data_IF_146379365537
#
_entry.id   IF_146379365537
#
_cell.length_a   1.000
_cell.length_b   1.000
_cell.length_c   1.000
_cell.angle_alpha   90.00
_cell.angle_beta   90.00
_cell.angle_gamma   90.00
#
_symmetry.space_group_name_H-M   'P 1'
#
loop_
_entity.id
_entity.type
_entity.pdbx_description
1 polymer ?
#
# COMPACT_ATOMS: atom_id res chain seq x y z
N UNK A 1 36.71 30.56 -26.37
CA UNK A 1 35.67 30.48 -25.66
C UNK A 1 34.51 29.45 -26.22
N UNK A 2 34.65 28.06 -25.81
CA UNK A 2 33.51 27.49 -27.04
C UNK A 2 32.19 27.84 -26.32
N UNK A 3 31.02 27.91 -27.73
CA UNK A 3 29.67 28.39 -27.06
C UNK A 3 29.20 27.44 -26.13
N UNK A 4 28.39 27.95 -25.03
CA UNK A 4 27.07 26.83 -24.11
C UNK A 4 27.04 26.05 -25.11
N UNK A 5 27.20 24.42 -24.62
CA UNK A 5 26.90 23.52 -25.48
C UNK A 5 24.94 23.67 -25.18
N UNK A 6 24.18 24.11 -26.02
CA UNK A 6 22.91 24.41 -25.67
C UNK A 6 22.35 22.74 -26.10
N UNK A 7 21.85 22.14 -24.93
CA UNK A 7 21.00 20.84 -24.94
C UNK A 7 19.46 21.03 -25.12
N UNK A 8 19.11 20.89 -26.28
CA UNK A 8 17.97 21.62 -26.06
C UNK A 8 16.63 20.16 -25.93
N UNK A 9 17.16 18.81 -25.87
CA UNK A 9 16.80 17.31 -26.20
C UNK A 9 17.04 16.76 -24.60
N UNK A 10 17.72 17.39 -23.92
CA UNK A 10 17.68 17.10 -22.19
C UNK A 10 16.92 18.21 -21.61
N UNK A 11 16.96 19.72 -21.48
CA UNK A 11 15.68 20.53 -21.50
C UNK A 11 14.49 20.20 -22.07
N UNK A 12 14.19 18.97 -23.24
CA UNK A 12 12.69 19.28 -23.41
C UNK A 12 12.31 18.04 -22.53
N UNK A 13 13.38 16.70 -22.49
CA UNK A 13 12.95 15.63 -21.12
C UNK A 13 12.72 16.49 -20.30
N UNK A 14 13.89 17.17 -19.09
CA UNK A 14 13.55 17.85 -18.26
C UNK A 14 12.04 18.75 -18.14
N UNK A 15 11.92 19.47 -18.98
CA UNK A 15 10.32 20.27 -18.83
C UNK A 15 9.21 19.36 -19.18
N UNK A 16 9.38 17.63 -19.74
CA UNK A 16 8.27 17.10 -19.89
C UNK A 16 8.01 16.50 -18.20
N UNK A 17 9.06 17.24 -17.46
CA UNK A 17 8.48 16.33 -15.92
C UNK A 17 7.75 17.17 -15.04
N UNK A 18 7.46 18.46 -15.55
CA UNK A 18 6.95 19.41 -15.03
C UNK A 18 5.38 19.13 -14.66
N UNK A 19 4.78 18.05 -15.28
CA UNK A 19 3.40 17.34 -15.20
C UNK A 19 2.28 18.65 -15.04
N UNK A 20 2.55 20.28 -15.38
CA UNK A 20 1.46 21.12 -14.99
C UNK A 20 -0.04 20.33 -15.49
N UNK A 21 -0.18 20.13 -16.73
CA UNK A 21 -1.36 20.06 -17.54
C UNK A 21 -1.82 18.28 -17.50
N UNK A 22 -1.03 17.31 -17.53
CA UNK A 22 -1.35 15.93 -17.22
C UNK A 22 0.09 15.42 -17.24
N UNK A 23 0.67 13.94 -17.15
CA UNK A 23 1.68 13.11 -16.86
C UNK A 23 2.14 12.62 -18.28
N UNK A 24 1.24 12.64 -19.69
CA UNK A 24 1.24 11.97 -20.90
C UNK A 24 2.94 12.11 -21.15
N UNK A 25 3.15 13.22 -21.79
CA UNK A 25 4.94 13.50 -21.91
C UNK A 25 5.75 12.84 -20.89
N UNK A 26 5.41 12.98 -19.65
CA UNK A 26 6.26 12.74 -18.22
C UNK A 26 6.59 11.28 -18.37
N UNK A 27 5.84 10.63 -18.60
CA UNK A 27 5.54 9.06 -18.63
C UNK A 27 6.39 8.36 -19.63
N UNK A 28 6.89 8.69 -20.80
CA UNK A 28 7.17 8.72 -21.57
C UNK A 28 9.11 8.97 -21.61
N UNK A 29 9.18 10.36 -21.08
CA UNK A 29 10.66 10.94 -21.11
C UNK A 29 11.34 9.91 -19.81
N UNK A 30 10.36 9.51 -18.69
CA UNK A 30 10.87 8.42 -17.53
C UNK A 30 11.24 7.42 -18.02
N UNK A 31 10.43 6.34 -19.11
CA UNK A 31 11.01 5.52 -19.52
C UNK A 31 11.94 5.55 -20.58
N UNK A 32 11.68 6.77 -21.48
CA UNK A 32 13.08 6.75 -22.32
C UNK A 32 14.67 7.17 -21.18
N UNK A 33 14.46 7.79 -20.31
CA UNK A 33 15.42 8.08 -19.08
C UNK A 33 16.19 6.80 -18.41
N UNK A 34 15.24 6.00 -17.86
CA UNK A 34 15.55 4.38 -17.50
C UNK A 34 16.22 3.49 -18.56
N UNK A 35 15.52 3.41 -19.74
CA UNK A 35 16.05 2.77 -20.93
C UNK A 35 17.26 2.80 -21.22
N UNK A 36 17.67 4.42 -20.96
CA UNK A 36 19.20 4.88 -21.18
C UNK A 36 19.96 4.31 -20.20
N UNK A 37 19.66 4.67 -18.87
CA UNK A 37 20.25 4.16 -17.85
C UNK A 37 20.58 2.71 -17.15
N UNK A 38 19.51 1.77 -18.11
CA UNK A 38 19.59 0.24 -18.17
C UNK A 38 20.44 -0.28 -19.03
N UNK A 39 20.71 0.02 -19.95
CA UNK A 39 21.45 0.12 -20.82
C UNK A 39 22.60 -0.13 -20.83
N UNK A 40 23.25 -1.11 -20.71
CA UNK A 40 25.32 -0.98 -20.95
C UNK A 40 25.52 -1.48 -22.32
N UNK A 41 24.79 -1.29 -23.13
CA UNK A 41 25.57 -1.12 -24.51
C UNK A 41 25.21 0.81 -25.07
N UNK A 42 25.14 1.16 -23.90
CA UNK A 42 24.78 2.98 -24.09
C UNK A 42 26.43 3.44 -23.58
N UNK A 43 26.91 4.20 -24.57
CA UNK A 43 28.44 4.61 -24.02
C UNK A 43 28.08 5.51 -22.49
N UNK A 44 29.19 5.79 -21.90
CA UNK A 44 29.33 6.39 -20.60
C UNK A 44 29.32 7.23 -20.95
N UNK A 45 30.13 8.05 -21.67
CA UNK A 45 30.29 9.47 -22.97
C UNK A 45 28.45 9.99 -22.85
N UNK A 46 27.55 8.69 -23.51
CA UNK A 46 26.56 9.05 -23.55
C UNK A 46 25.90 9.36 -22.39
N UNK A 47 26.02 9.25 -21.37
CA UNK A 47 25.71 8.69 -19.95
C UNK A 47 25.87 10.57 -19.06
N UNK A 48 27.46 10.90 -19.28
CA UNK A 48 27.69 11.97 -18.97
C UNK A 48 26.67 13.39 -19.33
N UNK A 49 25.66 13.00 -20.10
CA UNK A 49 24.48 14.20 -20.13
C UNK A 49 23.73 14.23 -18.89
N UNK A 50 23.34 12.56 -18.39
CA UNK A 50 22.45 12.29 -17.05
C UNK A 50 23.31 12.36 -15.83
N UNK A 51 24.25 13.43 -15.93
CA UNK A 51 25.80 12.99 -14.76
C UNK A 51 25.46 11.80 -14.01
N UNK A 52 25.51 10.70 -14.54
CA UNK A 52 25.22 9.45 -13.31
C UNK A 52 26.72 9.20 -12.76
N UNK A 53 28.17 10.18 -13.40
CA UNK A 53 29.07 9.44 -13.15
C UNK A 53 29.51 11.14 -12.28
N UNK A 54 30.63 10.97 -11.20
CA UNK A 54 30.71 12.49 -10.56
C UNK A 54 32.32 13.02 -11.52
N UNK A 55 31.74 13.92 -11.99
CA UNK A 55 32.42 15.30 -12.51
C UNK A 55 32.29 16.75 -12.21
N UNK A 56 32.79 16.85 -11.14
CA UNK A 56 33.33 18.21 -10.52
C UNK A 56 33.96 18.19 -8.96
N UNK A 57 35.00 18.09 -8.99
CA UNK A 57 35.74 18.87 -7.42
C UNK A 57 35.40 19.62 -6.61
N UNK A 58 34.16 20.62 -7.58
CA UNK A 58 33.93 21.21 -6.55
C UNK A 58 32.02 21.23 -6.25
N UNK A 59 31.40 20.26 -6.76
CA UNK A 59 29.81 19.92 -6.61
C UNK A 59 30.07 18.60 -5.44
N UNK A 60 29.76 18.14 -4.77
CA UNK A 60 29.97 17.30 -3.45
C UNK A 60 28.66 16.18 -3.92
N UNK A 61 27.99 16.35 -5.07
CA UNK A 61 26.59 15.58 -5.39
C UNK A 61 26.78 14.71 -6.49
N UNK A 62 26.68 13.26 -6.03
CA UNK A 62 27.32 12.09 -7.11
C UNK A 62 26.24 11.63 -7.79
N UNK A 63 25.17 12.71 -8.25
CA UNK A 63 23.76 12.47 -9.46
C UNK A 63 23.90 13.67 -9.75
N UNK A 64 23.18 13.87 -10.73
CA UNK A 64 22.21 14.83 -11.80
C UNK A 64 21.09 15.34 -10.74
N UNK A 65 21.84 16.42 -10.17
CA UNK A 65 21.03 17.26 -9.15
C UNK A 65 19.92 17.99 -9.79
N UNK A 66 19.44 18.48 -10.82
CA UNK A 66 18.10 18.84 -11.52
C UNK A 66 17.12 18.27 -11.92
N UNK A 67 17.88 16.37 -12.55
CA UNK A 67 16.92 15.53 -12.97
C UNK A 67 16.30 14.98 -11.23
N UNK A 68 17.05 14.69 -9.83
CA UNK A 68 16.88 14.30 -8.87
C UNK A 68 15.48 15.65 -8.78
N UNK A 69 15.74 16.34 -8.64
CA UNK A 69 14.94 17.53 -8.53
C UNK A 69 13.49 17.41 -8.63
N UNK A 70 13.55 17.15 -10.46
CA UNK A 70 12.11 16.98 -11.44
C UNK A 70 11.59 15.56 -10.49
N UNK A 71 12.40 14.50 -10.95
CA UNK A 71 11.61 13.34 -10.39
C UNK A 71 10.92 13.13 -8.32
N UNK A 72 12.09 14.20 -8.18
CA UNK A 72 10.94 14.69 -6.33
C UNK A 72 9.87 15.17 -6.98
N UNK A 73 9.71 16.45 -7.68
CA UNK A 73 8.72 17.26 -7.40
C UNK A 73 7.87 16.33 -8.38
N UNK A 74 7.69 15.30 -9.21
CA UNK A 74 6.82 14.47 -9.72
C UNK A 74 6.02 14.10 -8.44
N UNK A 75 6.91 13.17 -7.89
CA UNK A 75 6.75 12.54 -6.44
C UNK A 75 5.66 13.36 -5.32
N UNK A 76 6.00 14.35 -5.50
CA UNK A 76 5.31 15.40 -4.47
C UNK A 76 4.41 16.05 -5.07
N UNK A 77 4.02 16.19 -6.19
CA UNK A 77 2.65 16.45 -7.11
C UNK A 77 2.07 15.35 -7.01
N UNK A 78 2.56 14.25 -7.08
CA UNK A 78 1.76 12.89 -6.92
C UNK A 78 0.90 12.58 -5.55
N UNK A 79 1.29 13.31 -4.16
CA UNK A 79 0.73 13.51 -3.10
C UNK A 79 -0.29 14.32 -2.85
N UNK A 80 -0.61 15.28 -3.51
CA UNK A 80 -1.38 16.27 -3.42
C UNK A 80 -2.72 15.99 -4.05
N UNK A 81 -3.46 16.43 -3.06
CA UNK A 81 -4.94 16.45 -3.73
C UNK A 81 -5.45 16.41 -5.06
N UNK A 82 -6.61 16.02 -6.35
CA UNK A 82 -6.60 15.93 -7.53
C UNK A 82 -5.49 16.01 -8.34
N UNK A 83 -4.40 15.21 -8.17
CA UNK A 83 -3.22 14.55 -8.61
C UNK A 83 -3.55 14.30 -9.99
N UNK A 84 -3.19 15.63 -11.42
CA UNK A 84 -3.11 14.46 -12.49
C UNK A 84 -1.95 14.19 -12.94
N UNK A 85 -1.18 13.17 -11.90
CA UNK A 85 -0.57 11.89 -12.38
C UNK A 85 -0.94 10.67 -11.73
N UNK A 86 -0.73 10.07 -12.82
CA UNK A 86 -0.90 8.11 -12.95
C UNK A 86 -0.14 7.75 -11.71
N UNK A 87 -1.08 6.07 -11.41
CA UNK A 87 0.21 5.66 -10.53
C UNK A 87 1.36 5.39 -11.23
N UNK A 88 1.23 4.51 -12.48
CA UNK A 88 2.23 4.51 -13.20
C UNK A 88 3.35 5.51 -13.27
N UNK A 89 3.08 6.63 -13.48
CA UNK A 89 4.16 7.42 -13.64
C UNK A 89 5.13 8.11 -12.60
N UNK A 90 4.16 7.90 -11.21
CA UNK A 90 4.92 7.69 -9.92
C UNK A 90 5.51 6.92 -9.49
N UNK A 91 5.27 5.10 -9.71
CA UNK A 91 6.12 4.27 -9.64
C UNK A 91 7.39 4.62 -10.90
N UNK A 92 7.46 5.05 -11.94
CA UNK A 92 8.42 5.36 -13.14
C UNK A 92 9.75 6.11 -12.46
N UNK A 93 9.26 6.91 -11.96
CA UNK A 93 9.41 8.32 -11.02
C UNK A 93 10.19 7.31 -10.09
N UNK A 94 9.73 7.13 -8.92
CA UNK A 94 10.04 6.38 -7.66
C UNK A 94 11.35 5.75 -8.25
N UNK A 95 11.29 4.43 -9.31
CA UNK A 95 12.03 3.00 -9.31
C UNK A 95 13.09 4.07 -10.21
N UNK A 96 13.18 5.12 -11.03
CA UNK A 96 14.74 5.82 -11.69
C UNK A 96 15.11 6.55 -10.81
N UNK A 97 14.62 7.24 -9.64
CA UNK A 97 15.42 7.87 -8.64
C UNK A 97 15.82 7.18 -7.81
N UNK A 98 15.51 5.74 -7.48
CA UNK A 98 16.12 4.95 -6.79
C UNK A 98 17.05 4.33 -7.50
N UNK A 99 17.38 4.16 -8.78
CA UNK A 99 18.49 3.59 -9.67
C UNK A 99 19.55 4.56 -9.85
N UNK A 100 19.03 5.90 -9.76
CA UNK A 100 20.58 7.10 -9.91
C UNK A 100 20.92 6.87 -8.53
N UNK A 101 20.29 7.19 -7.25
CA UNK A 101 20.69 7.75 -6.50
C UNK A 101 21.33 6.67 -5.05
N UNK A 102 20.84 5.18 -5.48
CA UNK A 102 21.51 3.96 -4.64
C UNK A 102 22.23 3.21 -5.26
N UNK A 103 23.35 3.50 -4.81
CA UNK A 103 24.48 2.68 -4.97
C UNK A 103 25.45 2.06 -3.85
N UNK A 104 25.51 0.64 -3.87
CA UNK A 104 26.36 -0.31 -3.23
C UNK A 104 24.81 -0.65 -1.58
N UNK A 105 23.97 -0.26 -1.96
CA UNK A 105 22.82 -0.40 -0.64
C UNK A 105 22.59 1.09 0.27
N UNK A 106 23.45 2.33 -0.68
CA UNK A 106 23.70 3.65 0.33
C UNK A 106 22.91 4.41 -0.27
N UNK A 107 21.73 5.32 0.06
CA UNK A 107 21.66 6.08 -0.94
C UNK A 107 22.28 7.74 -0.68
N UNK A 108 22.81 8.00 -1.76
CA UNK A 108 23.46 8.99 -1.93
C UNK A 108 22.85 10.66 -1.69
N UNK A 109 21.51 10.79 -1.98
CA UNK A 109 21.08 11.78 -1.51
C UNK A 109 21.59 12.85 -0.87
N UNK A 110 21.40 14.14 -1.06
CA UNK A 110 21.70 15.19 -0.21
C UNK A 110 20.84 15.29 0.95
N UNK A 111 20.42 15.82 1.89
CA UNK A 111 20.11 15.98 2.69
C UNK A 111 18.58 17.30 2.44
N UNK A 112 19.11 17.88 1.59
CA UNK A 112 17.77 18.82 1.29
C UNK A 112 16.68 18.01 0.40
N UNK A 113 17.53 17.20 -0.32
CA UNK A 113 16.54 16.31 -1.10
C UNK A 113 15.61 15.37 -0.43
N UNK A 114 16.45 14.49 0.59
CA UNK A 114 16.03 13.50 1.81
C UNK A 114 14.58 14.40 2.52
N UNK A 115 15.27 15.53 3.05
CA UNK A 115 13.78 16.23 3.30
C UNK A 115 12.48 15.97 2.85
N UNK A 116 13.07 16.75 1.38
CA UNK A 116 12.02 16.90 0.39
C UNK A 116 10.93 15.59 0.34
N UNK A 117 11.65 14.41 0.37
CA UNK A 117 10.94 13.20 -0.06
C UNK A 117 10.52 12.93 1.25
N UNK A 118 10.55 13.17 2.75
CA UNK A 118 9.88 12.98 3.71
C UNK A 118 9.10 14.03 3.83
N UNK A 119 8.72 15.49 3.39
CA UNK A 119 7.59 15.93 3.51
C UNK A 119 6.48 15.13 2.04
N UNK A 120 6.68 14.62 1.36
CA UNK A 120 6.09 13.90 0.35
C UNK A 120 5.45 13.01 0.90
N UNK A 121 6.05 12.26 2.20
CA UNK A 121 5.65 10.90 2.46
C UNK A 121 4.31 11.36 3.68
N UNK A 122 4.98 12.63 4.28
CA UNK A 122 3.95 13.31 5.25
C UNK A 122 3.13 13.49 4.45
N UNK A 123 2.71 14.47 3.15
CA UNK A 123 1.59 14.95 2.96
C UNK A 123 0.62 13.65 2.03
N UNK A 124 1.73 13.19 1.40
CA UNK A 124 0.84 11.32 1.06
C UNK A 124 -0.19 10.84 2.62
N UNK A 125 0.43 11.01 3.90
CA UNK A 125 -0.08 10.45 5.21
C UNK A 125 -1.09 11.25 5.49
N UNK A 126 -1.10 12.66 5.27
CA UNK A 126 -2.04 13.72 6.00
C UNK A 126 -3.40 13.88 4.86
N UNK A 127 -2.85 13.29 3.12
CA UNK A 127 -3.96 12.96 2.13
C UNK A 127 -4.89 11.87 2.75
N UNK A 128 -4.48 10.69 2.54
CA UNK A 128 -4.81 9.02 3.49
C UNK A 128 -5.65 9.22 4.71
N UNK A 129 -5.76 10.38 5.31
CA UNK A 129 -6.01 10.01 6.88
C UNK A 129 -7.35 10.77 6.30
N UNK A 130 -7.62 11.48 5.57
CA UNK A 130 -8.85 12.48 5.29
C UNK A 130 -10.10 10.83 5.01
N UNK A 131 -9.48 10.18 4.06
CA UNK A 131 -10.20 8.58 3.47
C UNK A 131 -10.65 7.77 5.05
N UNK A 132 -9.47 7.96 6.01
CA UNK A 132 -9.49 7.08 6.97
C UNK A 132 -10.52 7.19 7.63
N UNK A 133 -10.82 8.71 7.80
CA UNK A 133 -12.09 9.18 8.80
C UNK A 133 -13.32 9.42 8.11
N UNK A 134 -13.37 9.21 6.76
CA UNK A 134 -14.87 9.22 5.82
C UNK A 134 -15.33 8.16 4.83
N UNK A 135 -14.37 7.48 5.21
CA UNK A 135 -14.88 5.64 4.25
C UNK A 135 -15.26 4.57 5.28
N UNK A 136 -16.45 3.83 5.73
CA UNK A 136 -16.41 2.51 6.53
C UNK A 136 -15.61 1.56 6.23
N UNK A 137 -15.56 1.40 4.93
CA UNK A 137 -14.52 0.23 4.36
C UNK A 137 -13.60 0.51 4.14
N UNK A 138 -12.41 1.55 4.52
CA UNK A 138 -11.70 1.53 4.36
C UNK A 138 -9.82 0.50 4.70
N UNK A 139 -10.42 0.38 5.69
CA UNK A 139 -9.12 -0.96 6.08
C UNK A 139 -9.43 -2.10 5.28
N UNK A 140 -10.55 -2.76 4.69
CA UNK A 140 -10.57 -3.29 3.56
C UNK A 140 -9.86 -2.98 2.35
N UNK A 141 -10.47 -1.73 1.70
CA UNK A 141 -9.70 -1.20 0.41
C UNK A 141 -7.87 -0.93 0.75
N UNK A 142 -7.71 -0.94 2.23
CA UNK A 142 -6.48 -0.64 2.61
C UNK A 142 -5.63 -1.99 2.14
N UNK A 143 -6.05 -3.05 3.16
CA UNK A 143 -5.39 -4.22 2.36
C UNK A 143 -5.15 -4.45 1.38
N UNK A 144 -6.51 -4.68 0.69
CA UNK A 144 -6.95 -4.84 -1.00
C UNK A 144 -5.71 -4.56 -1.27
N UNK A 145 -5.53 -2.98 -1.36
CA UNK A 145 -4.61 -2.22 -2.33
C UNK A 145 -2.73 -2.59 -2.25
N UNK A 146 -3.05 -2.98 -0.55
CA UNK A 146 -1.29 -3.51 -0.08
C UNK A 146 -1.07 -4.70 -0.90
N UNK A 147 -1.92 -5.42 -1.04
CA UNK A 147 -1.98 -6.92 -1.64
C UNK A 147 -1.60 -6.89 -3.00
N UNK A 148 -2.45 -6.09 -3.91
CA UNK A 148 -2.63 -5.79 -5.45
C UNK A 148 -0.67 -5.00 -5.36
N UNK A 149 -0.39 -4.15 -5.00
CA UNK A 149 0.62 -3.08 -4.96
C UNK A 149 1.83 -4.27 -4.75
N UNK A 150 2.17 -5.23 -3.71
CA UNK A 150 2.89 -6.52 -3.51
C UNK A 150 3.46 -7.63 -5.12
N UNK A 151 1.67 -7.68 -5.42
CA UNK A 151 1.57 -9.08 -6.53
C UNK A 151 2.25 -8.45 -7.89
N UNK A 152 1.92 -7.01 -8.02
CA UNK A 152 2.46 -6.94 -9.68
C UNK A 152 3.46 -5.93 -9.65
N UNK A 153 4.34 -5.92 -9.32
CA UNK A 153 5.78 -4.71 -9.40
C UNK A 153 5.55 -4.18 -10.72
N UNK A 154 6.12 -2.70 -10.91
CA UNK A 154 5.94 -2.32 -12.70
C UNK A 154 7.56 -3.43 -13.36
N UNK A 155 6.83 -3.94 -14.46
CA UNK A 155 7.64 -4.37 -15.50
C UNK A 155 7.76 -2.98 -16.48
N UNK A 156 8.28 -2.49 -16.74
CA UNK A 156 8.88 -1.09 -17.81
C UNK A 156 8.61 -1.68 -18.96
N UNK A 157 8.90 -3.07 -19.56
CA UNK A 157 9.19 -3.65 -20.73
C UNK A 157 7.53 -3.87 -21.18
N UNK A 158 6.59 -4.44 -20.25
CA UNK A 158 4.99 -4.28 -20.51
C UNK A 158 5.11 -3.31 -20.62
N UNK A 159 5.06 -2.36 -20.09
CA UNK A 159 4.46 -1.29 -19.72
C UNK A 159 4.79 -0.55 -21.52
N UNK A 160 5.60 -0.84 -22.09
CA UNK A 160 6.29 0.26 -23.19
C UNK A 160 5.73 -0.80 -24.11
N UNK A 161 5.29 -1.89 -24.09
CA UNK A 161 4.62 -2.93 -25.02
C UNK A 161 2.91 -2.38 -24.92
N UNK A 162 2.22 -1.66 -23.71
CA UNK A 162 0.66 -1.22 -23.66
C UNK A 162 0.34 -0.45 -24.40
N UNK A 163 -0.21 -0.53 -25.15
CA UNK A 163 -0.74 0.25 -26.54
C UNK A 163 -1.94 1.73 -25.63
N UNK A 164 -2.26 0.91 -24.69
CA UNK A 164 -3.45 2.45 -23.91
C UNK A 164 -2.20 3.47 -23.36
N UNK A 165 -0.88 3.40 -23.07
CA UNK A 165 -0.13 4.83 -22.54
C UNK A 165 0.34 5.58 -23.71
N UNK A 166 0.05 5.41 -25.11
CA UNK A 166 0.53 6.30 -26.48
C UNK A 166 -0.82 7.44 -26.26
N UNK A 167 -2.24 7.26 -25.80
CA UNK A 167 -3.03 7.98 -25.50
C UNK A 167 -2.81 8.99 -24.11
N UNK A 168 -3.34 10.52 -24.24
CA UNK A 168 -3.96 11.28 -22.90
C UNK A 168 -4.78 10.12 -22.07
N UNK A 169 -4.01 10.40 -20.72
CA UNK A 169 -4.59 10.03 -19.64
C UNK A 169 -6.26 9.72 -19.60
N UNK A 170 -7.09 8.95 -19.80
CA UNK A 170 -8.42 8.75 -19.13
C UNK A 170 -8.47 8.93 -17.96
N UNK A 171 -9.96 9.63 -17.97
CA UNK A 171 -10.37 8.92 -16.16
C UNK A 171 -11.67 8.51 -16.22
N UNK A 172 -12.38 7.61 -16.88
CA UNK A 172 -13.49 6.58 -16.71
C UNK A 172 -13.36 4.88 -16.77
N UNK A 173 -14.03 4.78 -15.65
CA UNK A 173 -13.62 3.37 -15.54
C UNK A 173 -14.25 2.13 -16.72
N UNK A 174 -14.97 2.87 -17.74
CA UNK A 174 -15.65 2.47 -18.75
C UNK A 174 -14.67 1.60 -19.82
N UNK A 175 -13.17 2.42 -19.88
CA UNK A 175 -12.28 2.18 -21.03
C UNK A 175 -11.64 0.88 -20.61
N UNK A 176 -12.17 -0.37 -19.79
CA UNK A 176 -10.99 -1.34 -19.32
C UNK A 176 -9.79 -1.09 -19.11
N UNK A 177 -9.20 -0.03 -19.16
CA UNK A 177 -7.80 0.30 -18.94
C UNK A 177 -7.48 0.32 -17.26
N UNK A 178 -6.30 -0.41 -17.06
CA UNK A 178 -6.15 -0.67 -15.63
C UNK A 178 -6.07 0.64 -14.57
N UNK A 179 -6.47 0.26 -13.50
CA UNK A 179 -6.20 1.41 -12.69
C UNK A 179 -5.22 2.19 -12.51
N UNK A 180 -3.89 1.24 -12.36
CA UNK A 180 -2.36 2.16 -12.60
C UNK A 180 -2.23 3.23 -13.83
N UNK A 181 -2.73 3.00 -14.73
CA UNK A 181 -2.49 3.49 -16.10
C UNK A 181 -3.74 4.48 -16.43
N UNK A 182 -4.65 4.96 -15.33
CA UNK A 182 -5.84 5.77 -15.78
C UNK A 182 -5.90 6.88 -14.52
N UNK A 183 -6.84 7.87 -14.75
CA UNK A 183 -7.02 9.09 -13.27
C UNK A 183 -8.02 8.08 -12.72
N UNK A 184 -8.45 8.21 -11.82
CA UNK A 184 -8.99 8.17 -10.60
C UNK A 184 -10.42 8.63 -10.90
N UNK A 185 -11.54 8.07 -10.81
CA UNK A 185 -13.01 8.15 -10.93
C UNK A 185 -13.44 8.52 -9.55
N UNK A 186 -14.48 9.22 -9.24
CA UNK A 186 -15.08 9.60 -8.06
C UNK A 186 -14.17 9.15 -6.71
N UNK A 187 -15.10 9.24 -5.48
CA UNK A 187 -14.42 9.01 -4.48
C UNK A 187 -13.37 7.80 -3.86
N UNK A 188 -14.19 6.64 -4.11
CA UNK A 188 -13.79 5.25 -3.74
C UNK A 188 -12.20 5.13 -4.68
N UNK A 189 -12.00 6.01 -5.82
CA UNK A 189 -11.10 5.40 -6.93
C UNK A 189 -9.62 6.55 -6.37
N UNK A 190 -10.23 8.01 -5.61
CA UNK A 190 -9.17 8.59 -5.07
C UNK A 190 -9.05 7.92 -3.90
N UNK A 191 -9.89 7.39 -3.05
CA UNK A 191 -9.13 6.59 -1.84
C UNK A 191 -8.05 5.77 -2.25
N UNK A 192 -8.14 4.86 -3.29
CA UNK A 192 -7.71 3.49 -3.45
C UNK A 192 -6.45 4.52 -3.75
N UNK A 193 -6.37 5.72 -5.10
CA UNK A 193 -5.29 5.72 -5.11
C UNK A 193 -4.52 6.41 -3.96
N UNK A 194 -4.78 6.94 -2.88
CA UNK A 194 -4.10 7.94 -2.26
C UNK A 194 -3.18 6.81 -0.85
N UNK A 195 -4.33 5.21 -0.95
CA UNK A 195 -3.75 4.45 -0.75
C UNK A 195 -2.60 3.85 -1.29
N UNK A 196 -2.52 4.03 -2.53
CA UNK A 196 -0.88 3.34 -3.54
C UNK A 196 0.06 4.25 -3.18
N UNK A 197 -0.92 5.45 -3.69
CA UNK A 197 0.57 6.84 -3.36
C UNK A 197 1.25 6.81 -1.79
N UNK A 198 0.89 6.25 -1.26
CA UNK A 198 1.30 6.71 0.57
C UNK A 198 2.21 5.10 0.31
N UNK A 199 1.52 3.81 0.39
CA UNK A 199 2.89 2.94 -0.06
C UNK A 199 3.67 3.00 -0.69
N UNK A 200 3.82 3.55 -1.82
CA UNK A 200 5.02 3.49 -2.80
C UNK A 200 5.55 5.05 -2.25
N UNK A 201 5.43 5.97 -2.07
CA UNK A 201 5.86 6.88 -1.37
C UNK A 201 6.89 6.52 0.08
N UNK A 202 5.77 5.86 1.15
CA UNK A 202 6.80 5.10 2.26
C UNK A 202 7.44 4.19 2.05
N UNK A 203 7.15 3.66 0.90
CA UNK A 203 8.40 2.11 0.97
C UNK A 203 9.73 3.52 -0.20
N UNK A 204 9.71 4.11 -0.60
CA UNK A 204 10.63 5.05 -0.75
C UNK A 204 11.42 5.07 -0.06
N UNK A 205 10.55 6.18 1.20
CA UNK A 205 11.40 6.81 2.48
C UNK A 205 11.94 5.80 2.93
N UNK A 206 11.61 4.54 3.47
CA UNK A 206 12.37 3.42 3.90
C UNK A 206 13.34 2.92 3.69
N UNK A 207 13.29 2.67 1.76
CA UNK A 207 14.56 1.97 1.03
C UNK A 207 15.67 3.19 1.52
N UNK A 208 15.29 4.45 1.18
CA UNK A 208 16.57 5.46 1.24
C UNK A 208 17.55 5.77 2.62
N UNK A 209 16.43 5.10 3.70
CA UNK A 209 16.94 4.86 5.01
C UNK A 209 17.30 3.64 5.73
N UNK A 210 17.38 2.71 4.71
CA UNK A 210 17.77 1.24 4.89
C UNK A 210 17.05 0.49 6.01
N UNK A 211 15.04 1.19 6.59
CA UNK A 211 14.77 0.67 7.53
C UNK A 211 14.08 -0.45 7.06
N UNK A 212 13.61 -1.39 7.64
CA UNK A 212 12.94 -2.61 7.34
C UNK A 212 11.34 -2.30 7.41
N UNK A 213 10.20 -2.88 6.30
CA UNK A 213 8.83 -2.53 6.89
C UNK A 213 8.51 -3.30 8.05
N UNK A 214 8.36 -2.94 8.94
CA UNK A 214 7.72 -3.43 10.09
C UNK A 214 6.34 -3.37 10.39
N UNK A 215 5.62 -2.77 9.82
CA UNK A 215 3.88 -2.54 10.20
C UNK A 215 3.11 -3.29 9.09
N UNK A 216 3.45 -3.60 7.65
CA UNK A 216 3.03 -4.01 6.89
C UNK A 216 3.23 -5.45 6.66
N UNK A 217 2.41 -6.16 6.40
CA UNK A 217 0.80 -6.45 5.96
C UNK A 217 0.25 -5.80 7.66
N UNK A 218 -0.81 -5.25 7.85
CA UNK A 218 -1.56 -5.40 8.43
C UNK A 218 -2.04 -6.47 9.71
N UNK A 219 -2.34 -7.68 8.65
CA UNK A 219 -2.81 -8.77 8.93
C UNK A 219 -1.43 -10.00 8.73
N UNK A 220 -1.27 -9.88 9.25
CA UNK A 220 -0.06 -11.13 9.15
C UNK A 220 -0.56 -12.77 9.47
N UNK A 221 -1.13 -13.45 8.63
CA UNK A 221 -1.81 -14.56 8.72
C UNK A 221 -0.78 -15.82 9.37
N UNK A 222 0.70 -15.28 9.25
CA UNK A 222 1.54 -16.74 10.06
C UNK A 222 1.41 -16.39 11.64
N UNK A 223 1.18 -15.09 12.02
CA UNK A 223 1.52 -14.63 13.37
C UNK A 223 0.12 -15.19 14.06
N UNK A 224 -1.24 -15.18 13.14
CA UNK A 224 -2.72 -15.41 13.48
C UNK A 224 -2.78 -16.96 14.03
N UNK A 225 -3.33 -16.74 15.03
CA UNK A 225 -3.75 -18.08 15.66
C UNK A 225 -4.74 -18.80 14.65
N UNK A 226 -4.39 -20.12 14.36
CA UNK A 226 -4.92 -21.11 13.32
C UNK A 226 -6.37 -21.84 14.25
N UNK A 227 -6.90 -22.60 13.24
CA UNK A 227 -7.82 -23.44 13.65
C UNK A 227 -7.19 -24.72 14.77
N UNK A 228 -7.77 -25.41 15.46
CA UNK A 228 -6.82 -26.53 16.42
C UNK A 228 -5.50 -25.87 16.76
N UNK A 229 -5.24 -24.75 16.68
CA UNK A 229 -3.53 -24.23 18.00
C UNK A 229 -4.19 -24.29 19.38
N UNK A 230 -3.22 -25.20 19.74
CA UNK A 230 -2.86 -24.68 21.13
C UNK A 230 -3.02 -23.53 21.44
N UNK A 231 -3.06 -23.00 22.60
CA UNK A 231 -3.12 -21.32 23.12
C UNK A 231 -2.83 -21.72 24.45
N UNK A 232 -1.78 -20.92 25.26
CA UNK A 232 -1.60 -20.71 26.66
C UNK A 232 -2.52 -19.82 27.04
N UNK A 233 -3.20 -19.95 28.01
CA UNK A 233 -4.47 -18.78 28.50
C UNK A 233 -4.08 -18.03 29.66
N UNK A 234 -3.03 -18.05 29.96
CA UNK A 234 -2.82 -18.26 31.68
C UNK A 234 -3.24 -16.31 31.93
N UNK A 235 -2.59 -15.56 30.85
CA UNK A 235 -2.50 -14.49 30.89
C UNK A 235 -3.82 -13.16 29.86
N UNK A 236 -5.07 -14.43 29.34
CA UNK A 236 -6.04 -14.12 28.65
C UNK A 236 -6.95 -13.57 29.26
N UNK A 237 -7.57 -12.35 29.08
CA UNK A 237 -9.33 -12.31 29.61
C UNK A 237 -10.11 -13.26 28.70
N UNK A 238 -10.46 -14.54 29.64
CA UNK A 238 -11.73 -14.91 29.54
C UNK A 238 -13.08 -15.11 29.39
N UNK A 239 -13.75 -15.16 28.69
CA UNK A 239 -15.17 -14.77 28.96
C UNK A 239 -15.73 -15.85 28.43
N UNK A 240 -16.53 -16.28 29.53
CA UNK A 240 -17.17 -17.82 29.38
C UNK A 240 -18.33 -17.21 28.63
N UNK A 241 -18.96 -18.72 27.34
CA UNK A 241 -19.84 -18.29 27.13
C UNK A 241 -20.94 -19.39 26.19
N UNK A 242 -22.00 -19.37 26.06
CA UNK A 242 -22.45 -20.80 25.72
C UNK A 242 -22.32 -20.37 24.03
N UNK A 243 -22.07 -20.91 23.20
CA UNK A 243 -22.57 -21.18 21.69
C UNK A 243 -23.78 -21.54 21.39
N UNK A 244 -24.47 -21.01 20.50
CA UNK A 244 -25.85 -21.77 20.09
C UNK A 244 -25.91 -21.66 18.85
N UNK A 245 -25.78 -22.82 17.81
CA UNK A 245 -25.49 -23.05 16.35
C UNK A 245 -27.49 -22.60 16.26
N UNK A 246 -27.14 -22.68 14.40
CA UNK A 246 -28.67 -23.01 13.93
C UNK A 246 -29.27 -23.93 14.17
N UNK A 247 -28.42 -25.06 13.92
CA UNK A 247 -28.87 -26.67 14.47
C UNK A 247 -28.90 -26.76 15.56
N UNK A 248 -28.99 -25.85 16.45
CA UNK A 248 -29.84 -25.84 18.04
C UNK A 248 -28.78 -26.55 19.00
N UNK A 249 -27.65 -26.61 18.44
CA UNK A 249 -26.66 -27.19 19.23
C UNK A 249 -25.83 -26.16 20.23
N UNK A 250 -25.87 -26.42 21.58
CA UNK A 250 -25.62 -25.99 22.69
C UNK A 250 -24.01 -26.47 23.16
N UNK A 251 -23.15 -25.09 23.38
CA UNK A 251 -21.53 -25.99 23.63
C UNK A 251 -20.92 -24.94 24.64
N UNK A 252 -20.84 -25.17 25.55
CA UNK A 252 -19.69 -23.77 26.14
C UNK A 252 -18.49 -24.02 25.79
N UNK A 253 -17.80 -22.47 25.71
CA UNK A 253 -16.55 -22.31 25.05
C UNK A 253 -16.21 -21.24 26.39
N UNK A 254 -15.01 -20.86 25.95
CA UNK A 254 -14.34 -20.12 26.66
C UNK A 254 -14.24 -19.05 24.99
N UNK A 255 -14.43 -17.33 25.27
CA UNK A 255 -14.19 -16.15 24.38
C UNK A 255 -12.53 -15.48 24.52
N UNK A 256 -11.96 -15.28 23.70
CA UNK A 256 -10.58 -14.58 23.73
C UNK A 256 -10.46 -14.02 22.67
N UNK A 257 -10.21 -12.55 22.97
CA UNK A 257 -9.85 -11.52 22.16
C UNK A 257 -8.81 -10.94 22.30
N UNK A 258 -8.08 -11.19 21.11
CA UNK A 258 -6.74 -11.30 20.39
C UNK A 258 -6.52 -9.29 19.55
N UNK A 259 -5.65 -8.85 19.60
CA UNK A 259 -5.50 -7.53 18.77
C UNK A 259 -6.35 -7.39 17.43
N UNK A 260 -6.24 -8.91 16.89
CA UNK A 260 -7.17 -8.62 15.64
C UNK A 260 -8.06 -9.64 15.45
N UNK A 261 -8.32 -10.59 16.48
CA UNK A 261 -9.21 -11.72 16.09
C UNK A 261 -9.88 -11.96 17.38
N UNK A 262 -10.79 -12.80 16.73
CA UNK A 262 -11.76 -13.46 17.93
C UNK A 262 -11.67 -15.35 17.84
N UNK A 263 -11.43 -15.08 19.18
CA UNK A 263 -10.97 -16.91 18.82
C UNK A 263 -11.96 -17.50 20.04
N UNK A 264 -12.53 -19.04 19.74
CA UNK A 264 -13.48 -19.37 20.86
C UNK A 264 -12.44 -21.16 20.82
N UNK A 265 -12.63 -20.80 22.29
CA UNK A 265 -11.44 -21.78 23.24
C UNK A 265 -12.30 -23.04 23.48
N UNK A 266 -11.93 -24.22 23.41
CA UNK A 266 -12.11 -25.55 24.33
C UNK A 266 -11.01 -26.10 25.20
N UNK A 267 -11.22 -25.56 26.69
CA UNK A 267 -10.16 -25.66 28.06
C UNK A 267 -9.64 -26.71 27.70
N UNK A 268 -8.36 -27.29 27.49
CA UNK A 268 -7.49 -28.52 27.90
C UNK A 268 -8.12 -29.19 29.06
N UNK A 269 -8.61 -30.49 28.75
CA UNK A 269 -8.82 -31.29 30.55
C UNK A 269 -7.36 -31.73 30.90
N UNK A 270 -6.03 -31.87 30.46
CA UNK A 270 -4.89 -32.05 30.80
C UNK A 270 -4.18 -31.03 31.55
N UNK A 271 -4.07 -30.04 30.86
CA UNK A 271 -3.25 -28.71 31.08
C UNK A 271 -4.22 -27.25 31.38
N UNK A 272 -4.25 -27.49 32.98
CA UNK A 272 -5.06 -26.19 33.76
C UNK A 272 -4.02 -24.88 33.14
N UNK A 273 -5.12 -24.02 32.20
CA UNK A 273 -4.69 -22.40 31.91
C UNK A 273 -4.19 -22.34 30.24
N UNK A 274 -4.84 -23.85 29.38
CA UNK A 274 -4.25 -24.22 27.93
C UNK A 274 -5.84 -24.24 27.78
N UNK A 275 -6.09 -24.24 26.29
CA UNK A 275 -6.86 -24.53 25.80
C UNK A 275 -6.69 -24.26 24.04
N UNK A 276 -7.47 -25.52 23.16
CA UNK A 276 -7.65 -25.37 21.70
C UNK A 276 -8.32 -24.75 21.02
N UNK A 277 -7.82 -23.77 20.17
CA UNK A 277 -8.71 -22.72 19.10
C UNK A 277 -9.70 -23.52 18.48
N UNK A 278 -10.88 -23.89 18.55
CA UNK A 278 -12.04 -24.08 18.00
C UNK A 278 -12.57 -23.63 16.69
N UNK A 279 -12.17 -22.05 17.47
CA UNK A 279 -13.16 -20.95 15.61
C UNK A 279 -12.41 -19.85 15.96
N UNK A 280 -11.83 -19.11 14.88
CA UNK A 280 -11.09 -17.93 14.90
C UNK A 280 -11.74 -17.60 13.42
N UNK A 281 -12.15 -15.77 13.63
CA UNK A 281 -12.66 -15.17 12.88
C UNK A 281 -11.79 -13.86 13.35
N UNK A 282 -11.60 -12.75 12.19
CA UNK A 282 -11.10 -11.34 12.49
C UNK A 282 -12.08 -10.76 12.88
N UNK A 283 -12.08 -9.80 13.90
CA UNK A 283 -12.58 -8.62 13.87
C UNK A 283 -13.37 -7.72 13.02
N UNK A 284 -12.56 -7.68 12.35
CA UNK A 284 -13.47 -7.05 10.85
C UNK A 284 -14.11 -7.46 10.08
N UNK A 285 -14.16 -8.94 10.49
CA UNK A 285 -15.60 -9.62 9.73
C UNK A 285 -16.35 -9.76 10.68
N UNK A 286 -16.83 -9.40 11.38
CA UNK A 286 -17.63 -9.95 12.66
C UNK A 286 -18.78 -8.88 12.69
N UNK A 287 -19.93 -9.00 12.59
CA UNK A 287 -21.15 -8.25 13.12
C UNK A 287 -21.68 -9.26 14.51
N UNK A 288 -22.15 -8.36 15.07
CA UNK A 288 -22.24 -7.77 16.95
C UNK A 288 -24.20 -7.49 16.45
N UNK A 289 -25.25 -8.29 17.08
CA UNK A 289 -26.51 -8.19 17.11
C UNK A 289 -26.91 -7.96 18.41
N UNK A 290 -26.96 -7.46 19.47
CA UNK A 290 -27.44 -7.48 20.33
C UNK A 290 -29.30 -7.96 20.73
N UNK A 291 -29.43 -9.13 21.77
CA UNK A 291 -30.57 -9.33 21.69
C UNK A 291 -31.15 -8.33 22.71
N UNK A 292 -33.21 -7.72 22.07
CA UNK A 292 -33.37 -6.95 22.54
C UNK A 292 -34.39 -7.26 23.99
N UNK A 293 -34.35 -8.94 24.11
CA UNK A 293 -35.14 -9.81 25.00
C UNK A 293 -34.03 -10.32 26.28
N UNK A 294 -32.77 -10.27 25.90
CA UNK A 294 -31.69 -10.76 27.07
C UNK A 294 -30.48 -10.15 26.95
N UNK A 295 -29.82 -9.31 27.79
CA UNK A 295 -28.70 -8.39 28.16
C UNK A 295 -27.44 -9.87 27.88
N UNK A 296 -28.07 -10.83 27.84
CA UNK A 296 -26.57 -11.81 27.93
C UNK A 296 -26.58 -12.37 26.77
N UNK A 297 -27.20 -11.88 25.94
CA UNK A 297 -27.06 -12.93 24.32
C UNK A 297 -27.04 -11.43 23.38
N UNK A 298 -25.69 -12.15 23.09
CA UNK A 298 -24.92 -11.62 21.44
C UNK A 298 -25.61 -12.82 20.57
N UNK A 299 -25.70 -11.83 18.96
CA UNK A 299 -26.03 -12.66 17.67
C UNK A 299 -24.53 -12.13 16.81
N UNK A 300 -23.73 -13.20 16.82
CA UNK A 300 -22.21 -12.78 16.33
C UNK A 300 -22.47 -13.73 15.16
N UNK A 301 -22.61 -12.91 14.15
CA UNK A 301 -22.23 -13.20 12.13
C UNK A 301 -20.63 -13.21 12.04
N UNK A 302 -19.92 -14.12 11.50
CA UNK A 302 -18.79 -13.95 10.99
C UNK A 302 -18.89 -14.05 9.70
N UNK A 303 -18.46 -13.14 8.91
CA UNK A 303 -18.42 -12.95 7.54
C UNK A 303 -17.03 -13.50 6.78
N UNK A 304 -17.27 -13.94 5.39
CA UNK A 304 -15.68 -14.28 5.15
C UNK A 304 -15.46 -12.92 4.61
N UNK A 305 -13.92 -12.54 4.23
CA UNK A 305 -13.22 -11.77 4.21
C UNK A 305 -13.20 -11.41 2.50
N UNK A 306 -13.66 -10.05 2.45
CA UNK A 306 -13.81 -9.74 1.38
C UNK A 306 -12.70 -9.98 0.22
N UNK A 307 -12.86 -11.21 -0.73
CA UNK A 307 -12.27 -11.37 -1.49
C UNK A 307 -13.14 -10.92 -3.13
N UNK A 308 -12.46 -9.05 -3.07
CA UNK A 308 -12.86 -8.69 -4.34
C UNK A 308 -14.55 -7.69 -4.45
N UNK A 309 -14.36 -6.49 -4.16
CA UNK A 309 -15.42 -5.77 -4.81
C UNK A 309 -17.31 -6.09 -4.84
N UNK A 310 -17.54 -7.10 -4.42
CA UNK A 310 -19.19 -7.29 -4.42
C UNK A 310 -19.62 -7.16 -2.55
N UNK A 311 -20.90 -6.35 -2.72
CA UNK A 311 -21.07 -5.61 -1.36
C UNK A 311 -21.94 -6.83 -0.36
N UNK A 312 -22.06 -8.32 -1.13
CA UNK A 312 -22.24 -9.56 -0.30
C UNK A 312 -21.43 -10.02 0.81
N UNK A 313 -20.91 -9.44 1.81
CA UNK A 313 -20.65 -10.58 2.90
C UNK A 313 -21.15 -11.65 2.92
N UNK A 314 -20.43 -12.80 2.42
CA UNK A 314 -21.29 -14.11 3.09
C UNK A 314 -20.87 -14.55 4.55
N UNK A 315 -21.90 -14.27 5.36
CA UNK A 315 -21.51 -15.42 6.36
C UNK A 315 -21.31 -17.01 6.43
N UNK A 316 -20.21 -16.98 6.97
CA UNK A 316 -19.44 -18.25 6.81
C UNK A 316 -20.01 -18.71 8.94
N UNK A 317 -20.03 -17.87 9.38
CA UNK A 317 -20.93 -18.55 10.80
C UNK A 317 -22.13 -17.66 10.92
N UNK A 318 -23.04 -18.19 11.79
CA UNK A 318 -24.20 -17.48 12.51
C UNK A 318 -24.40 -18.43 13.66
N UNK A 319 -24.21 -17.24 14.75
CA UNK A 319 -24.55 -18.25 16.28
C UNK A 319 -25.09 -17.28 16.79
N UNK A 320 -25.73 -18.01 18.02
CA UNK A 320 -26.17 -16.78 19.29
C UNK A 320 -24.97 -17.08 20.42
N UNK A 321 -24.50 -16.17 21.12
CA UNK A 321 -23.80 -16.52 22.06
C UNK A 321 -24.78 -15.99 23.13
N UNK A 322 -24.36 -17.02 24.73
CA UNK A 322 -25.13 -16.26 25.87
C UNK A 322 -24.04 -16.49 26.93
N UNK A 323 -23.87 -15.27 27.52
CA UNK A 323 -23.10 -15.20 28.31
C UNK A 323 -23.14 -15.24 29.78
N UNK A 324 -22.27 -15.83 30.59
CA UNK A 324 -23.11 -15.81 32.24
C UNK A 324 -23.16 -14.75 32.59
N UNK A 325 -22.76 -13.60 32.22
CA UNK A 325 -23.05 -12.33 33.39
C UNK A 325 -23.46 -11.35 31.93
N UNK A 326 -24.34 -10.15 32.59
CA UNK A 326 -24.85 -9.43 31.80
C UNK A 326 -24.17 -8.53 31.18
N UNK A 327 -24.55 -8.06 29.57
CA UNK A 327 -23.08 -7.58 28.76
C UNK A 327 -23.04 -6.01 29.22
#
# INVERSE_FOLDING_TARGET
EAPPISRPFLETILNSLQCTENDYAALFALCLLYALISNDGVDREILDFLPAVPRNEASNNWYYETLVEKLIHVISMSCQNNSKIRLVTLEMSIKLLIKIVISEGESLLCDAHLAAIESAKEESTALLRNFYKSEDIFLDMFEDEYSEVQKKPLNVEWLMMDSHILLPPTGTPMTGIEFSKRLPCGEVERARRAIRVFFLVRELSMRLQKEPETQLPLTQPGNCVQVNNVLDLNNSDLIACTVVWKDGQKIRRFLVIDVIQLILVEPDTRKLGWGVAKLVGFLQDIEVVGDKDDSRCLHLTIHKPLSSGVSNRLPLLSAKFIFDDHI
#
